data_IF_546109667307
#
_entry.id   IF_546109667307
#
_cell.length_a   1.000
_cell.length_b   1.000
_cell.length_c   1.000
_cell.angle_alpha   90.00
_cell.angle_beta   90.00
_cell.angle_gamma   90.00
#
_symmetry.space_group_name_H-M   'P 1'
#
loop_
_entity.id
_entity.type
_entity.pdbx_description
1 polymer ?
#
# COMPACT_ATOMS: atom_id res chain seq x y z
N UNK A 1 9.75 -18.98 -7.68
CA UNK A 1 8.74 -17.95 -8.14
C UNK A 1 8.18 -17.67 -6.98
N UNK A 2 8.04 -16.55 -6.55
CA UNK A 2 7.25 -16.29 -4.97
C UNK A 2 5.75 -16.42 -5.80
N UNK A 3 4.64 -16.98 -4.84
CA UNK A 3 3.61 -17.34 -4.96
C UNK A 3 2.58 -16.05 -5.33
N UNK A 4 3.13 -15.14 -4.54
CA UNK A 4 2.58 -13.48 -4.85
C UNK A 4 2.99 -12.99 -6.39
N UNK A 5 3.80 -13.30 -6.88
CA UNK A 5 3.62 -12.61 -8.53
C UNK A 5 3.10 -13.39 -9.44
N UNK A 6 2.13 -14.51 -9.19
CA UNK A 6 1.50 -15.26 -9.97
C UNK A 6 0.31 -14.31 -10.28
N UNK A 7 0.03 -13.52 -9.44
CA UNK A 7 -1.44 -12.32 -9.48
C UNK A 7 -1.21 -11.60 -10.83
N UNK A 8 0.30 -11.28 -11.17
CA UNK A 8 0.61 -10.20 -11.93
C UNK A 8 1.08 -10.80 -13.64
N UNK A 9 0.82 -12.40 -13.67
CA UNK A 9 0.90 -13.06 -14.59
C UNK A 9 -0.66 -13.55 -15.13
N UNK A 10 -1.23 -13.63 -14.44
CA UNK A 10 -2.63 -13.66 -14.98
C UNK A 10 -3.36 -12.27 -15.08
N UNK A 11 -3.94 -12.73 -16.38
CA UNK A 11 -4.19 -12.04 -17.61
C UNK A 11 -5.79 -11.26 -17.43
N UNK A 12 -6.52 -11.91 -16.82
CA UNK A 12 -7.62 -12.27 -16.50
C UNK A 12 -8.10 -11.01 -15.12
N UNK A 13 -6.90 -11.38 -14.42
CA UNK A 13 -7.02 -10.67 -13.31
C UNK A 13 -6.69 -9.45 -13.06
N UNK A 14 -5.40 -9.27 -13.75
CA UNK A 14 -5.05 -8.03 -14.41
C UNK A 14 -5.97 -7.41 -14.52
N UNK A 15 -6.70 -7.57 -15.85
CA UNK A 15 -7.74 -6.63 -16.34
C UNK A 15 -8.46 -6.29 -15.59
N UNK A 16 -9.08 -7.20 -14.58
CA UNK A 16 -10.12 -7.28 -13.36
C UNK A 16 -9.34 -5.72 -12.54
N UNK A 17 -8.70 -6.00 -12.35
CA UNK A 17 -7.46 -4.64 -11.12
C UNK A 17 -7.88 -3.79 -11.83
N UNK A 18 -7.38 -3.48 -13.31
CA UNK A 18 -7.49 -2.29 -14.11
C UNK A 18 -8.69 -1.34 -14.44
N UNK A 19 -9.72 -3.12 -14.43
CA UNK A 19 -11.34 -2.01 -15.07
C UNK A 19 -11.92 -1.69 -13.64
N UNK A 20 -11.46 -1.95 -12.35
CA UNK A 20 -12.22 -2.11 -11.25
C UNK A 20 -11.52 -1.63 -9.69
N UNK A 21 -10.58 -1.49 -9.69
CA UNK A 21 -9.96 -0.74 -8.79
C UNK A 21 -9.68 0.36 -8.69
N UNK A 22 -9.79 1.35 -9.57
CA UNK A 22 -10.09 2.96 -9.59
C UNK A 22 -11.82 2.73 -9.31
N UNK A 23 -12.63 2.10 -9.50
CA UNK A 23 -13.65 2.53 -8.56
C UNK A 23 -13.88 2.20 -6.94
N UNK A 24 -13.55 0.62 -7.09
CA UNK A 24 -13.17 0.47 -5.37
C UNK A 24 -12.29 1.26 -4.37
N UNK A 25 -11.44 1.69 -4.95
CA UNK A 25 -10.58 2.75 -4.27
C UNK A 25 -11.31 4.40 -4.04
N UNK A 26 -12.04 4.91 -5.19
CA UNK A 26 -12.94 5.76 -5.01
C UNK A 26 -14.11 5.44 -3.94
N UNK A 27 -14.58 4.31 -3.92
CA UNK A 27 -15.70 4.10 -2.68
C UNK A 27 -14.92 4.51 -1.55
N UNK A 28 -13.74 4.05 -1.47
CA UNK A 28 -12.99 4.08 -0.01
C UNK A 28 -12.80 5.17 0.33
N UNK A 29 -12.29 5.97 -0.90
CA UNK A 29 -12.27 7.83 -0.72
C UNK A 29 -13.73 7.90 -0.15
N UNK A 30 -14.63 7.78 -0.63
CA UNK A 30 -15.90 8.63 0.06
C UNK A 30 -16.26 7.96 1.49
N UNK A 31 -15.75 6.32 1.73
CA UNK A 31 -15.97 6.44 2.84
C UNK A 31 -15.25 6.81 4.07
N UNK A 32 -14.25 7.39 3.45
CA UNK A 32 -12.96 8.07 4.62
C UNK A 32 -12.86 9.45 4.49
N UNK A 33 -14.19 9.91 3.96
CA UNK A 33 -14.10 11.55 3.52
C UNK A 33 -15.10 12.17 4.39
N UNK A 34 -14.84 13.46 4.86
CA UNK A 34 -15.76 14.38 5.72
C UNK A 34 -15.56 15.92 4.94
N UNK A 35 -16.59 16.08 4.17
CA UNK A 35 -16.63 17.50 3.84
C UNK A 35 -15.64 17.65 2.50
N UNK A 36 -15.75 16.46 1.81
CA UNK A 36 -15.06 16.39 0.92
C UNK A 36 -13.26 16.07 0.92
N UNK A 37 -12.85 16.51 2.15
CA UNK A 37 -11.39 15.65 2.85
C UNK A 37 -11.67 14.49 2.81
N UNK A 38 -10.44 14.22 2.37
CA UNK A 38 -10.31 12.27 2.85
C UNK A 38 -9.18 12.40 3.90
N UNK A 39 -9.49 11.35 4.84
CA UNK A 39 -9.08 11.40 6.08
C UNK A 39 -7.86 10.05 5.93
N UNK A 40 -6.94 10.18 6.82
CA UNK A 40 -5.78 8.82 6.51
C UNK A 40 -6.54 7.79 6.76
N UNK A 41 -7.21 7.48 7.11
CA UNK A 41 -7.99 6.03 7.51
C UNK A 41 -8.51 5.44 6.22
N UNK A 42 -8.58 6.00 5.09
CA UNK A 42 -8.37 5.76 3.79
C UNK A 42 -7.53 4.62 3.23
N UNK A 43 -6.41 4.83 4.26
CA UNK A 43 -5.28 3.76 4.05
C UNK A 43 -5.61 2.02 4.23
N UNK A 44 -6.25 2.04 5.27
CA UNK A 44 -7.11 0.99 5.96
C UNK A 44 -7.87 0.43 5.35
N UNK A 45 -8.88 1.16 5.30
CA UNK A 45 -9.84 0.69 4.02
C UNK A 45 -9.58 0.07 2.07
N UNK A 46 -8.67 1.32 1.87
CA UNK A 46 -7.79 0.30 0.47
C UNK A 46 -7.17 -1.12 0.59
N UNK A 47 -6.20 -0.97 2.42
CA UNK A 47 -5.76 -2.00 2.44
C UNK A 47 -6.97 -3.74 2.57
N UNK A 48 -8.01 -3.05 2.86
CA UNK A 48 -9.06 -4.39 2.93
C UNK A 48 -9.60 -4.85 1.24
N UNK A 49 -9.49 -3.71 0.69
CA UNK A 49 -9.59 -3.92 -1.62
C UNK A 49 -8.38 -4.94 -1.72
N UNK A 50 -7.69 -4.37 -1.05
CA UNK A 50 -6.36 -5.57 -1.97
C UNK A 50 -6.29 -6.47 -1.27
N UNK A 51 -6.48 -7.12 -0.01
CA UNK A 51 -6.61 -7.98 0.89
C UNK A 51 -7.70 -8.85 0.13
N UNK A 52 -8.63 -8.63 -0.09
CA UNK A 52 -9.83 -9.18 -0.71
C UNK A 52 -9.75 -9.23 -2.00
N UNK A 53 -8.80 -8.97 -2.79
CA UNK A 53 -8.37 -9.27 -4.14
C UNK A 53 -7.10 -10.54 -3.93
N UNK A 54 -6.32 -10.46 -3.05
CA UNK A 54 -5.52 -11.25 -2.97
C UNK A 54 -6.64 -12.83 -2.22
N UNK A 55 -7.71 -12.97 -1.89
CA UNK A 55 -8.57 -13.68 -0.99
C UNK A 55 -9.16 -14.16 -2.03
N UNK A 56 -9.78 -13.53 -3.14
CA UNK A 56 -10.25 -13.71 -4.49
C UNK A 56 -9.34 -14.46 -5.01
N UNK A 57 -7.91 -14.81 -5.42
CA UNK A 57 -6.84 -15.10 -6.11
C UNK A 57 -6.46 -16.12 -5.01
N UNK A 58 -6.03 -16.67 -3.97
CA UNK A 58 -5.42 -17.30 -3.72
C UNK A 58 -6.35 -18.30 -2.79
N UNK A 59 -7.46 -17.57 -2.27
CA UNK A 59 -8.80 -18.26 -1.54
C UNK A 59 -8.55 -17.92 -0.24
N UNK A 60 -9.50 -18.10 0.87
CA UNK A 60 -9.71 -17.63 2.17
C UNK A 60 -8.61 -18.01 2.84
N UNK A 61 -8.33 -19.75 2.68
CA UNK A 61 -7.26 -20.89 3.58
C UNK A 61 -6.02 -20.55 3.06
N UNK A 62 -5.77 -19.49 2.08
CA UNK A 62 -4.40 -19.37 1.94
C UNK A 62 -3.77 -17.30 2.38
N UNK A 63 -4.97 -17.04 2.83
CA UNK A 63 -4.90 -15.50 2.84
C UNK A 63 -5.36 -15.32 4.49
N UNK A 64 -3.70 -15.54 5.69
CA UNK A 64 -4.07 -15.26 6.91
C UNK A 64 -4.37 -13.48 7.07
N UNK A 65 -5.21 -13.22 7.54
CA UNK A 65 -6.31 -11.67 7.62
C UNK A 65 -6.38 -11.40 9.28
N UNK A 66 -5.77 -12.43 9.88
CA UNK A 66 -5.92 -12.24 11.88
C UNK A 66 -4.02 -11.47 11.95
N UNK A 67 -3.40 -10.89 11.43
CA UNK A 67 -2.61 -9.57 11.60
C UNK A 67 -3.15 -8.33 12.33
N UNK A 68 -2.35 -8.25 13.91
CA UNK A 68 -2.70 -7.39 14.32
C UNK A 68 -2.75 -5.62 13.70
N UNK A 69 -3.42 -4.52 13.84
CA UNK A 69 -3.40 -3.20 13.12
C UNK A 69 -2.20 -2.57 13.84
N UNK A 70 -1.68 -3.27 14.78
CA UNK A 70 -0.35 -2.55 15.39
C UNK A 70 1.28 -3.85 14.89
N UNK A 71 1.04 -4.63 14.57
CA UNK A 71 1.79 -5.51 13.85
C UNK A 71 2.37 -4.14 12.85
N UNK A 72 4.18 -4.56 12.98
CA UNK A 72 4.63 -3.57 12.36
C UNK A 72 5.20 -4.31 10.99
N UNK A 73 5.02 -3.42 9.73
CA UNK A 73 5.36 -4.08 8.56
C UNK A 73 4.12 -4.70 7.72
N UNK A 74 3.54 -6.21 8.70
CA UNK A 74 3.22 -7.43 7.69
C UNK A 74 1.70 -6.64 7.80
N UNK A 75 1.06 -6.71 6.79
CA UNK A 75 -0.40 -6.32 6.93
C UNK A 75 -1.29 -7.37 6.65
N UNK A 76 -0.64 -8.56 6.22
CA UNK A 76 -1.30 -9.86 5.48
C UNK A 76 -0.15 -10.83 5.38
N UNK A 77 -0.92 -11.75 5.56
CA UNK A 77 0.18 -13.29 5.30
C UNK A 77 -0.37 -13.67 4.07
N UNK A 78 0.18 -14.09 3.22
CA UNK A 78 0.24 -14.75 1.80
C UNK A 78 0.72 -16.03 1.51
N UNK A 79 -0.15 -17.46 1.44
CA UNK A 79 0.55 -18.29 1.39
C UNK A 79 1.62 -19.02 1.93
N UNK A 80 1.44 -18.58 3.48
CA UNK A 80 2.98 -18.48 4.27
C UNK A 80 3.88 -17.28 4.26
N UNK A 81 3.83 -16.24 3.29
CA UNK A 81 4.51 -15.56 2.94
C UNK A 81 4.42 -14.25 3.48
N UNK A 82 4.73 -13.51 5.09
CA UNK A 82 4.14 -11.90 4.94
C UNK A 82 4.36 -10.66 4.19
N UNK A 83 3.06 -10.00 3.80
CA UNK A 83 3.21 -8.76 2.87
C UNK A 83 3.01 -7.42 3.35
N UNK A 84 3.60 -6.41 2.89
CA UNK A 84 3.01 -4.90 3.31
C UNK A 84 2.43 -4.34 2.30
N UNK A 85 0.93 -3.97 2.74
CA UNK A 85 0.53 -3.27 1.41
C UNK A 85 0.46 -1.48 1.76
N UNK A 86 0.61 -1.08 0.62
CA UNK A 86 1.08 0.69 1.09
C UNK A 86 0.16 1.23 -0.32
N UNK A 87 -0.59 2.10 0.27
CA UNK A 87 -1.01 3.34 -0.82
C UNK A 87 -0.99 4.33 -0.63
N UNK A 88 -0.47 5.34 -1.55
CA UNK A 88 -0.33 6.67 -1.89
C UNK A 88 -0.71 7.39 -3.01
N UNK A 89 -1.43 8.00 -2.50
CA UNK A 89 -2.34 9.48 -3.88
C UNK A 89 -0.44 10.69 -4.23
N UNK A 90 -0.54 10.38 -5.64
CA UNK A 90 0.59 10.99 -5.94
C UNK A 90 1.97 10.43 -5.86
N UNK A 91 2.74 11.81 -5.51
CA UNK A 91 4.41 11.51 -5.19
C UNK A 91 4.64 11.83 -3.50
N UNK A 92 3.40 11.66 -2.39
CA UNK A 92 3.18 11.35 -1.12
C UNK A 92 4.26 10.53 -0.49
N UNK A 93 4.94 11.03 0.88
CA UNK A 93 5.54 10.18 1.13
C UNK A 93 4.82 8.83 1.69
N UNK A 94 5.60 7.24 1.60
CA UNK A 94 5.54 6.12 1.64
C UNK A 94 5.92 6.42 3.13
N UNK A 95 5.27 5.23 4.14
CA UNK A 95 5.47 5.16 5.28
C UNK A 95 6.18 3.77 5.73
N UNK A 96 7.48 3.65 6.02
CA UNK A 96 8.05 2.60 6.10
C UNK A 96 7.67 1.97 7.80
N UNK A 97 7.94 2.75 8.77
CA UNK A 97 7.65 2.72 10.04
C UNK A 97 6.83 3.93 10.61
N UNK A 98 5.88 3.49 11.43
CA UNK A 98 4.98 4.80 11.77
C UNK A 98 5.34 4.78 13.43
N UNK A 99 6.58 5.23 13.83
CA UNK A 99 6.89 5.84 14.75
C UNK A 99 7.25 7.39 14.60
N UNK A 100 6.64 7.88 15.75
CA UNK A 100 6.42 9.38 15.73
C UNK A 100 6.89 10.25 16.70
N UNK A 101 7.56 9.68 17.80
CA UNK A 101 8.48 10.74 18.59
C UNK A 101 10.22 10.17 17.73
N UNK A 102 10.92 11.53 18.16
CA UNK A 102 12.51 11.33 17.39
C UNK A 102 13.50 10.52 17.95
N UNK A 103 13.05 9.85 19.72
CA UNK A 103 13.98 8.78 20.44
C UNK A 103 13.34 7.50 19.58
N UNK A 104 12.20 6.82 19.26
CA UNK A 104 11.49 5.97 18.58
C UNK A 104 11.52 6.24 17.06
N UNK A 105 11.65 7.14 16.34
CA UNK A 105 12.24 7.04 14.98
C UNK A 105 13.60 7.10 14.50
N UNK A 106 14.72 7.30 15.64
CA UNK A 106 15.95 6.58 15.36
C UNK A 106 16.28 5.85 15.59
N UNK A 107 15.42 5.00 16.52
CA UNK A 107 15.86 3.45 17.08
C UNK A 107 15.46 2.85 16.25
N UNK A 108 13.80 3.04 15.30
CA UNK A 108 13.27 2.33 14.19
C UNK A 108 14.72 2.23 12.97
N UNK A 109 15.33 3.55 12.83
CA UNK A 109 16.38 3.69 11.66
C UNK A 109 17.03 3.16 11.93
N UNK A 110 17.94 2.70 12.80
CA UNK A 110 18.75 2.03 13.39
C UNK A 110 18.59 0.02 13.49
N UNK A 111 17.24 0.36 13.48
CA UNK A 111 17.20 -1.14 13.80
C UNK A 111 16.15 -1.78 12.36
N UNK A 112 15.57 -1.33 11.52
CA UNK A 112 15.08 -0.93 10.54
C UNK A 112 15.98 -2.08 9.18
N UNK A 113 15.17 -3.05 8.93
CA UNK A 113 15.94 -3.79 7.63
C UNK A 113 14.32 -4.71 7.01
N UNK A 114 14.37 -4.82 5.44
CA UNK A 114 13.23 -5.04 4.92
C UNK A 114 12.64 -6.65 5.38
N UNK A 115 11.75 -6.73 5.82
CA UNK A 115 10.93 -8.34 5.84
C UNK A 115 10.45 -9.17 5.64
N UNK A 116 9.47 -7.91 4.31
CA UNK A 116 8.64 -8.48 3.63
C UNK A 116 8.72 -8.19 2.43
N UNK A 117 7.43 -9.02 1.58
CA UNK A 117 7.41 -7.99 0.29
C UNK A 117 6.37 -6.76 0.33
N UNK A 118 6.62 -5.85 -0.62
CA UNK A 118 5.49 -4.95 -0.53
C UNK A 118 4.66 -4.76 -1.55
N UNK A 119 3.24 -4.85 -1.51
CA UNK A 119 2.53 -4.40 -2.66
C UNK A 119 1.96 -2.64 -2.12
N UNK A 120 2.50 -2.31 -3.48
CA UNK A 120 2.41 -0.79 -3.56
C UNK A 120 1.44 -0.13 -4.69
N UNK A 121 0.52 0.44 -4.16
CA UNK A 121 -0.82 1.16 -5.22
C UNK A 121 -0.30 2.93 -4.54
N UNK A 122 -0.06 2.93 -6.28
CA UNK A 122 0.61 5.10 -6.29
C UNK A 122 -0.93 4.89 -7.03
N UNK A 123 -1.54 5.84 -6.64
CA UNK A 123 -2.98 6.57 -6.97
C UNK A 123 -3.07 7.99 -8.01
N UNK A 124 -3.24 8.05 -9.45
CA UNK A 124 -2.93 9.22 -10.09
C UNK A 124 -4.04 9.39 -10.96
N UNK A 125 -4.92 10.17 -9.73
CA UNK A 125 -6.53 10.42 -10.51
C UNK A 125 -6.05 11.10 -11.96
N UNK A 126 -6.91 10.74 -12.85
CA UNK A 126 -6.77 11.32 -14.25
C UNK A 126 -5.92 10.97 -15.22
N UNK A 127 -4.95 9.99 -14.91
CA UNK A 127 -3.66 9.78 -15.43
C UNK A 127 -3.73 8.21 -15.71
N UNK A 128 -3.10 7.94 -16.74
CA UNK A 128 -2.71 6.12 -16.90
C UNK A 128 -1.51 5.81 -17.10
N UNK A 129 -0.73 5.70 -16.11
CA UNK A 129 0.31 5.10 -15.19
C UNK A 129 0.76 3.81 -14.61
N UNK A 130 1.84 3.14 -14.69
CA UNK A 130 2.20 2.07 -13.56
C UNK A 130 2.21 2.77 -12.32
N UNK A 131 1.43 1.79 -11.94
CA UNK A 131 0.53 2.34 -10.72
C UNK A 131 0.37 1.12 -8.95
N UNK A 132 0.36 -0.34 -9.71
CA UNK A 132 0.03 -1.50 -8.92
C UNK A 132 1.68 -2.44 -8.71
N UNK A 133 2.12 -2.18 -7.46
CA UNK A 133 3.63 -2.65 -8.25
C UNK A 133 3.77 -4.14 -6.95
N UNK A 134 4.45 -4.74 -7.33
CA UNK A 134 4.84 -5.60 -6.27
C UNK A 134 6.52 -5.57 -6.20
N UNK A 135 6.90 -5.35 -5.29
CA UNK A 135 8.20 -5.14 -4.68
C UNK A 135 9.05 -6.10 -3.83
N UNK A 136 9.39 -7.13 -4.27
CA UNK A 136 9.89 -8.23 -3.24
C UNK A 136 11.25 -8.00 -2.79
N UNK A 137 11.01 -8.33 -1.52
CA UNK A 137 12.10 -8.58 -0.58
C UNK A 137 13.22 -8.44 -0.75
N UNK A 138 13.95 -9.46 -1.74
CA UNK A 138 15.36 -9.45 -2.59
C UNK A 138 15.64 -7.67 -3.16
N UNK A 139 15.03 -7.33 -3.95
CA UNK A 139 14.64 -6.05 -4.28
C UNK A 139 14.65 -4.37 -3.26
N UNK A 140 14.16 -5.07 -2.49
CA UNK A 140 14.00 -4.06 -1.05
C UNK A 140 15.39 -4.41 -0.45
N UNK A 141 16.00 -5.05 -0.16
CA UNK A 141 17.55 -5.74 0.43
C UNK A 141 18.47 -5.12 -0.62
N UNK A 142 18.57 -5.12 -2.01
CA UNK A 142 19.44 -4.87 -2.93
C UNK A 142 19.97 -3.15 -2.61
N UNK A 143 18.36 -2.48 -3.01
CA UNK A 143 18.64 -0.72 -2.97
C UNK A 143 18.64 -0.34 -1.56
N UNK A 144 18.43 -1.18 0.08
CA UNK A 144 18.99 -0.96 0.93
C UNK A 144 20.26 -1.22 0.97
N UNK A 145 21.08 -2.50 0.73
CA UNK A 145 22.46 -2.63 0.63
C UNK A 145 23.49 -1.16 -0.16
N UNK A 146 22.31 -0.64 -1.36
CA UNK A 146 23.37 0.20 -2.19
C UNK A 146 23.34 1.68 -1.80
N UNK A 147 22.09 1.80 -0.99
CA UNK A 147 22.17 3.31 -0.53
C UNK A 147 22.96 3.13 0.87
N UNK A 148 22.09 2.08 1.62
CA UNK A 148 22.73 2.26 3.15
C UNK A 148 21.78 2.76 4.05
N UNK A 149 21.98 2.86 5.36
CA UNK A 149 20.05 2.82 5.62
C UNK A 149 19.65 4.23 6.07
N UNK A 150 20.86 5.39 5.88
CA UNK A 150 20.30 7.12 6.18
C UNK A 150 20.23 7.25 4.62
N UNK A 151 20.31 6.66 3.99
CA UNK A 151 19.81 7.13 2.32
C UNK A 151 18.44 6.69 1.92
N UNK A 152 18.42 5.06 2.48
CA UNK A 152 17.14 4.49 2.32
C UNK A 152 16.05 4.96 3.19
N UNK A 153 15.97 5.60 3.91
CA UNK A 153 14.82 6.61 5.10
C UNK A 153 15.20 7.58 5.66
N UNK A 154 14.10 8.25 4.99
CA UNK A 154 13.76 9.88 5.78
C UNK A 154 13.16 9.58 6.99
N UNK A 155 14.29 10.58 7.78
CA UNK A 155 13.85 11.02 9.51
C UNK A 155 12.64 11.54 9.35
N UNK A 156 11.59 11.80 10.25
CA UNK A 156 10.79 12.82 10.48
C UNK A 156 11.34 14.29 10.87
N UNK A 157 10.91 15.40 10.10
CA UNK A 157 11.31 16.52 9.79
C UNK A 157 10.97 16.98 11.31
N UNK A 158 12.34 17.83 12.31
CA UNK A 158 11.85 18.40 13.66
C UNK A 158 11.31 19.16 13.42
N UNK A 159 10.45 19.76 14.22
CA UNK A 159 9.93 20.90 14.64
C UNK A 159 8.63 21.03 13.75
N UNK A 160 8.27 19.60 12.98
CA UNK A 160 6.94 19.74 12.18
C UNK A 160 5.90 18.57 12.93
N UNK A 161 4.79 17.82 12.36
CA UNK A 161 4.07 16.87 12.71
C UNK A 161 3.87 15.61 11.93
N UNK A 162 5.42 14.82 12.28
CA UNK A 162 5.55 13.79 11.41
C UNK A 162 4.62 13.00 11.72
N UNK A 163 4.24 11.65 10.54
CA UNK A 163 3.25 10.51 11.14
C UNK A 163 4.63 9.15 10.67
N UNK A 164 5.55 9.44 10.75
CA UNK A 164 6.42 8.40 10.90
C UNK A 164 7.68 8.58 10.09
N UNK A 165 8.26 6.99 10.00
CA UNK A 165 9.80 7.59 8.97
C UNK A 165 9.49 6.89 8.09
N UNK A 166 9.94 7.89 6.60
CA UNK A 166 9.52 7.32 5.23
C UNK A 166 10.50 6.33 4.23
N UNK A 167 10.34 6.02 3.82
CA UNK A 167 11.62 5.78 1.98
C UNK A 167 11.72 6.79 1.51
N UNK A 168 12.99 7.07 1.88
CA UNK A 168 13.46 7.90 0.90
C UNK A 168 13.12 7.83 -0.78
N UNK A 169 12.86 9.03 -1.45
CA UNK A 169 12.61 9.29 -2.78
C UNK A 169 13.40 8.16 -4.08
N UNK A 170 14.70 7.97 -3.66
CA UNK A 170 15.79 7.67 -4.36
C UNK A 170 15.64 5.97 -4.12
N UNK A 171 15.16 5.53 -2.53
CA UNK A 171 14.63 4.33 -2.19
C UNK A 171 13.42 3.53 -3.29
N UNK A 172 12.59 4.58 -3.19
CA UNK A 172 11.36 4.22 -4.06
C UNK A 172 11.32 4.50 -5.73
N UNK A 173 12.72 5.17 -6.07
CA UNK A 173 13.06 5.40 -7.60
C UNK A 173 13.66 3.35 -7.59
N UNK A 174 14.38 3.74 -6.93
CA UNK A 174 15.49 1.98 -7.43
C UNK A 174 14.89 1.22 -7.47
N UNK A 175 13.67 0.96 -5.73
CA UNK A 175 13.13 -0.03 -6.16
C UNK A 175 11.65 -0.45 -7.41
N UNK A 176 11.07 0.66 -7.81
CA UNK A 176 10.32 0.83 -8.54
C UNK A 176 10.78 0.61 -10.40
N UNK A 177 12.16 1.21 -10.67
CA UNK A 177 12.68 0.57 -11.69
C UNK A 177 13.35 -0.38 -11.56
N UNK A 178 13.86 -1.30 -10.92
CA UNK A 178 14.13 -2.93 -10.59
C UNK A 178 13.30 -3.97 -11.65
N UNK A 179 14.07 -4.43 -12.37
CA UNK A 179 13.56 -6.03 -13.70
C UNK A 179 12.84 -6.73 -12.58
N UNK A 180 13.22 -6.59 -11.08
CA UNK A 180 11.95 -7.46 -10.27
C UNK A 180 11.31 -7.26 -10.00
N UNK A 181 10.83 -5.85 -9.91
CA UNK A 181 9.52 -5.40 -9.52
C UNK A 181 8.53 -5.76 -10.63
N UNK A 182 7.76 -6.15 -10.42
CA UNK A 182 6.66 -6.26 -11.02
C UNK A 182 5.19 -5.11 -11.00
N UNK A 183 4.88 -4.68 -12.15
CA UNK A 183 3.96 -3.68 -12.22
C UNK A 183 2.93 -3.88 -13.08
N UNK A 184 1.94 -2.90 -12.85
CA UNK A 184 0.28 -2.78 -13.42
C UNK A 184 0.18 -1.28 -13.79
N UNK A 185 -0.24 -0.90 -15.27
CA UNK A 185 -0.52 0.15 -15.15
C UNK A 185 -2.03 0.23 -15.28
N UNK A 186 -2.61 1.27 -14.69
CA UNK A 186 -3.76 1.65 -14.48
C UNK A 186 -3.89 2.77 -14.96
N UNK A 187 -5.48 2.61 -15.39
CA UNK A 187 -6.02 4.53 -16.10
C UNK A 187 -6.88 4.79 -14.65
N UNK A 188 -6.48 5.10 -14.07
CA UNK A 188 -7.41 6.30 -12.96
C UNK A 188 -8.32 7.25 -13.12
N UNK A 189 -9.38 6.92 -13.67
CA UNK A 189 -10.47 7.57 -14.07
C UNK A 189 -11.50 7.22 -12.95
N UNK A 190 -11.86 8.62 -12.37
CA UNK A 190 -13.49 8.88 -11.73
C UNK A 190 -14.48 8.43 -12.50
N UNK A 191 -15.25 7.49 -12.09
CA UNK A 191 -16.58 7.37 -12.64
C UNK A 191 -17.44 8.34 -11.13
N UNK A 192 -18.81 8.15 -12.07
CA UNK A 192 -19.37 8.59 -11.09
C UNK A 192 -20.25 7.67 -10.82
N UNK A 193 -20.50 8.03 -9.33
CA UNK A 193 -20.67 6.71 -8.65
C UNK A 193 -22.28 7.22 -6.99
N UNK A 194 -22.96 7.08 -7.53
CA UNK A 194 -24.17 7.10 -6.33
C UNK A 194 -23.74 6.35 -5.40
N UNK A 195 -23.18 6.92 -4.16
CA UNK A 195 -23.28 5.96 -3.20
C UNK A 195 -23.10 7.81 -1.76
N UNK A 196 -24.00 7.16 -1.00
CA UNK A 196 -24.01 7.45 0.52
C UNK A 196 -23.53 6.75 1.21
N UNK A 197 -22.52 7.29 2.31
CA UNK A 197 -22.08 6.68 3.21
C UNK A 197 -23.15 6.01 4.74
N UNK A 198 -24.25 6.93 4.53
CA UNK A 198 -25.10 7.11 5.73
C UNK A 198 -26.01 6.38 5.12
N UNK A 199 -26.56 5.84 4.07
CA UNK A 199 -27.69 5.45 3.72
C UNK A 199 -27.46 3.38 4.75
N UNK A 200 -26.57 2.38 4.94
CA UNK A 200 -26.62 1.30 5.78
C UNK A 200 -26.46 1.80 7.34
N UNK A 201 -26.74 2.50 7.59
CA UNK A 201 -26.46 3.34 9.06
C UNK A 201 -28.18 3.69 9.38
N UNK A 202 -28.79 4.62 8.25
CA UNK A 202 -29.81 4.83 8.35
C UNK A 202 -31.13 3.96 8.40
N UNK A 203 -30.73 2.99 7.57
CA UNK A 203 -31.44 1.24 7.70
C UNK A 203 -31.56 0.81 8.93
N UNK A 204 -30.62 0.48 9.87
CA UNK A 204 -30.46 0.21 10.94
C UNK A 204 -31.24 1.07 12.39
N UNK A 205 -31.32 1.99 12.09
CA UNK A 205 -32.44 3.08 12.88
C UNK A 205 -33.86 2.80 12.53
N UNK A 206 -33.99 2.37 11.28
CA UNK A 206 -35.70 2.26 10.81
C UNK A 206 -35.99 0.73 11.09
#
# INVERSE_FOLDING_TARGET
MRKIAKLFADAALVKKIQERLPNLFRIAEMESSRAGKIGMEVGSLREKVIIALLIHKFGENAVDTQIPITEPEIDVIVTGEGLSIKTITKNGGIKAVWAVDAASSKVSLNNYKPKCDILLVQIWWGKELDSFFLIPLRVQLEAFKRLGRASYLNLPKAGTNPRGVEFSKDAIRLMLEHKGTSRISINWQKKETKYNVYDRWIRCWE
#
